data_IF_863019615335
#
_entry.id   IF_863019615335
#
_cell.length_a   1.000
_cell.length_b   1.000
_cell.length_c   1.000
_cell.angle_alpha   90.00
_cell.angle_beta   90.00
_cell.angle_gamma   90.00
#
_symmetry.space_group_name_H-M   'P 1'
#
loop_
_entity.id
_entity.type
_entity.pdbx_description
1 polymer ?
#
# COMPACT_ATOMS: atom_id res chain seq x y z
N UNK A 1 22.48 63.31 -41.49
CA UNK A 1 23.14 61.97 -40.70
C UNK A 1 23.57 62.08 -39.56
N UNK A 2 23.32 61.29 -38.36
CA UNK A 2 24.27 60.60 -37.75
C UNK A 2 22.73 59.89 -36.82
N UNK A 3 22.33 59.34 -37.28
CA UNK A 3 20.83 58.97 -35.69
C UNK A 3 21.09 57.44 -36.24
N UNK A 4 21.50 56.50 -36.97
CA UNK A 4 21.50 54.78 -37.26
C UNK A 4 22.65 54.48 -36.29
N UNK A 5 23.66 54.76 -36.00
CA UNK A 5 25.12 54.48 -35.36
C UNK A 5 24.62 54.38 -33.90
N UNK A 6 23.87 55.09 -33.41
CA UNK A 6 23.73 54.77 -31.53
C UNK A 6 22.70 53.56 -31.25
N UNK A 7 21.64 53.17 -32.30
CA UNK A 7 21.06 51.94 -32.56
C UNK A 7 21.53 50.59 -31.65
N UNK A 8 22.68 50.59 -32.55
CA UNK A 8 23.75 49.17 -32.49
C UNK A 8 24.47 48.96 -31.59
N UNK A 9 24.79 50.16 -30.59
CA UNK A 9 25.46 50.05 -29.40
C UNK A 9 24.62 49.51 -28.07
N UNK A 10 23.66 50.17 -28.24
CA UNK A 10 22.27 49.55 -27.42
C UNK A 10 22.18 48.07 -27.41
N UNK A 11 21.80 47.54 -28.15
CA UNK A 11 21.65 46.39 -28.75
C UNK A 11 22.71 44.83 -28.08
N UNK A 12 23.80 45.70 -27.62
CA UNK A 12 25.08 44.62 -27.83
C UNK A 12 25.56 44.72 -25.87
N UNK A 13 24.91 45.79 -24.93
CA UNK A 13 24.75 45.26 -23.58
C UNK A 13 23.78 44.42 -22.84
N UNK A 14 22.70 44.05 -23.39
CA UNK A 14 21.54 43.41 -22.85
C UNK A 14 21.82 42.26 -23.10
N UNK A 15 22.96 41.29 -23.40
CA UNK A 15 23.08 40.13 -23.78
C UNK A 15 24.23 39.27 -22.95
N UNK A 16 24.91 39.68 -22.21
CA UNK A 16 25.54 39.15 -20.89
C UNK A 16 25.26 38.75 -19.79
N UNK A 17 24.08 39.26 -19.22
CA UNK A 17 23.70 38.71 -18.26
C UNK A 17 22.77 37.09 -17.86
N UNK A 18 23.07 36.28 -18.88
CA UNK A 18 21.98 34.97 -18.55
C UNK A 18 23.21 33.70 -18.66
N UNK A 19 24.30 34.00 -18.26
CA UNK A 19 25.31 33.01 -18.02
C UNK A 19 26.25 32.75 -16.31
N UNK A 20 24.73 32.84 -15.90
CA UNK A 20 25.78 32.62 -14.39
C UNK A 20 25.54 30.97 -14.28
N UNK A 21 26.67 30.26 -14.53
CA UNK A 21 27.09 29.40 -14.45
C UNK A 21 26.90 28.79 -12.88
N UNK A 22 25.91 27.65 -12.36
CA UNK A 22 26.62 26.90 -10.67
C UNK A 22 28.30 26.84 -10.56
N UNK A 23 28.32 27.43 -9.84
CA UNK A 23 29.44 27.14 -8.98
C UNK A 23 29.54 25.73 -8.98
N UNK A 24 30.98 25.20 -8.72
CA UNK A 24 30.92 24.08 -8.07
C UNK A 24 30.70 23.48 -6.69
N UNK A 25 31.09 25.07 -5.79
CA UNK A 25 30.83 25.17 -4.66
C UNK A 25 29.33 24.96 -4.27
N UNK A 26 28.38 25.67 -5.05
CA UNK A 26 27.36 25.74 -4.89
C UNK A 26 26.49 24.08 -5.01
N UNK A 27 26.98 23.80 -5.89
CA UNK A 27 26.25 22.13 -6.24
C UNK A 27 26.46 21.30 -5.51
N UNK A 28 27.93 21.46 -4.67
CA UNK A 28 28.25 20.66 -3.60
C UNK A 28 27.65 20.70 -2.20
N UNK A 29 27.36 22.51 -2.05
CA UNK A 29 26.44 22.71 -0.83
C UNK A 29 25.30 22.13 -0.94
N UNK A 30 24.52 21.95 -2.12
CA UNK A 30 23.27 21.54 -2.33
C UNK A 30 23.00 20.17 -2.41
N UNK A 31 23.80 19.56 -2.56
CA UNK A 31 23.92 18.11 -2.51
C UNK A 31 24.28 17.84 -0.89
N UNK A 32 25.08 18.47 -0.48
CA UNK A 32 25.31 18.43 1.35
C UNK A 32 23.59 18.50 2.13
N UNK A 33 22.92 19.59 1.76
CA UNK A 33 21.68 19.73 2.11
C UNK A 33 20.50 18.81 1.67
N UNK A 34 20.53 18.48 0.54
CA UNK A 34 20.07 17.21 0.36
C UNK A 34 19.96 15.86 0.91
N UNK A 35 21.37 15.26 1.45
CA UNK A 35 21.71 14.17 1.87
C UNK A 35 21.37 14.66 3.10
N UNK A 36 21.37 15.41 3.70
CA UNK A 36 21.32 15.73 5.44
C UNK A 36 19.73 15.69 5.32
N UNK A 37 18.63 15.89 4.59
CA UNK A 37 17.41 16.23 4.56
C UNK A 37 16.82 14.64 4.54
N UNK A 38 17.60 13.91 3.20
CA UNK A 38 17.17 12.53 3.15
C UNK A 38 17.65 11.50 4.28
N UNK A 39 18.69 11.80 5.53
CA UNK A 39 19.03 10.94 6.41
C UNK A 39 17.48 11.23 7.33
N UNK A 40 17.56 12.51 7.54
CA UNK A 40 16.50 12.57 8.33
C UNK A 40 14.93 12.24 7.89
N UNK A 41 14.52 12.42 6.66
CA UNK A 41 12.97 12.24 6.08
C UNK A 41 12.78 10.92 5.52
N UNK A 42 14.10 10.54 5.08
CA UNK A 42 13.72 8.71 4.67
C UNK A 42 13.07 7.31 5.76
N UNK A 43 13.33 7.45 6.84
CA UNK A 43 12.70 6.53 7.79
C UNK A 43 11.78 7.14 8.09
N UNK A 44 11.37 8.43 8.54
CA UNK A 44 10.12 8.62 8.73
C UNK A 44 8.95 8.43 7.61
N UNK A 45 9.50 8.29 6.14
CA UNK A 45 8.76 8.41 5.17
C UNK A 45 8.02 6.21 5.75
N UNK A 46 9.29 5.49 5.68
CA UNK A 46 8.84 4.17 5.88
C UNK A 46 8.13 4.00 6.82
N UNK A 47 8.22 4.95 7.94
CA UNK A 47 7.79 4.52 9.08
C UNK A 47 5.95 5.23 8.78
N UNK A 48 5.76 5.50 8.00
CA UNK A 48 4.00 5.66 7.35
C UNK A 48 3.60 4.96 6.52
N UNK A 49 4.40 4.43 6.07
CA UNK A 49 4.29 3.16 4.65
C UNK A 49 3.96 2.12 5.50
N UNK A 50 4.46 1.77 6.54
CA UNK A 50 4.36 0.73 7.16
C UNK A 50 2.94 0.37 7.91
N UNK A 51 2.51 1.53 8.80
CA UNK A 51 1.55 2.12 9.27
C UNK A 51 0.17 1.78 8.56
N UNK A 52 0.53 2.69 6.83
CA UNK A 52 -0.94 2.42 6.12
C UNK A 52 -0.86 1.34 5.72
N UNK A 53 0.27 0.51 5.41
CA UNK A 53 -0.44 -1.27 5.38
C UNK A 53 -0.72 -1.92 6.31
N UNK A 54 -0.44 -1.81 8.12
CA UNK A 54 -1.45 -2.47 8.50
C UNK A 54 -2.91 -2.20 8.90
N UNK A 55 -3.29 -1.00 8.85
CA UNK A 55 -4.31 -0.28 8.23
C UNK A 55 -4.89 -0.79 7.44
N UNK A 56 -4.30 -1.08 6.40
CA UNK A 56 -4.93 -1.53 4.72
C UNK A 56 -5.41 -2.85 5.13
N UNK A 57 -4.48 -3.54 5.85
CA UNK A 57 -4.81 -5.00 6.18
C UNK A 57 -5.57 -5.20 7.33
N UNK A 58 -5.69 -4.41 8.01
CA UNK A 58 -7.63 -4.23 8.93
C UNK A 58 -8.52 -3.81 8.62
N UNK A 59 -8.68 -3.11 7.22
CA UNK A 59 -9.74 -2.86 6.71
C UNK A 59 -10.33 -4.32 5.83
N UNK A 60 -8.90 -4.64 4.55
CA UNK A 60 -9.10 -6.10 4.31
C UNK A 60 -9.55 -6.87 5.07
N UNK A 61 -9.11 -7.16 6.48
CA UNK A 61 -10.00 -8.18 6.93
C UNK A 61 -11.42 -8.58 7.81
N UNK A 62 -11.55 -7.11 7.48
CA UNK A 62 -13.41 -6.53 8.02
C UNK A 62 -14.38 -6.98 6.73
N UNK A 63 -12.94 -6.32 5.61
CA UNK A 63 -14.21 -6.58 4.46
C UNK A 63 -14.31 -8.17 4.15
N UNK A 64 -13.24 -8.99 4.48
CA UNK A 64 -13.43 -10.16 4.40
C UNK A 64 -14.64 -11.31 5.09
N UNK A 65 -14.24 -10.73 6.43
CA UNK A 65 -14.98 -11.04 7.78
C UNK A 65 -16.49 -11.01 6.74
N UNK A 66 -17.02 -9.98 6.76
CA UNK A 66 -18.47 -9.36 5.83
C UNK A 66 -19.00 -10.23 5.25
N UNK A 67 -17.96 -10.29 3.84
CA UNK A 67 -17.91 -11.21 3.00
C UNK A 67 -18.55 -13.00 3.41
N UNK A 68 -17.53 -13.33 4.12
CA UNK A 68 -17.70 -14.64 5.04
C UNK A 68 -19.16 -14.38 5.87
N UNK A 69 -19.60 -13.45 6.82
CA UNK A 69 -20.90 -13.59 7.43
C UNK A 69 -22.11 -13.63 6.25
N UNK A 70 -21.68 -12.70 4.92
CA UNK A 70 -22.99 -12.63 3.86
C UNK A 70 -22.97 -14.32 3.25
N UNK A 71 -21.77 -14.85 3.04
CA UNK A 71 -22.16 -16.11 2.66
C UNK A 71 -22.65 -17.09 3.33
N UNK A 72 -22.09 -16.52 4.73
CA UNK A 72 -23.07 -18.06 5.92
C UNK A 72 -24.42 -17.76 5.76
N UNK A 73 -25.29 -16.35 5.59
CA UNK A 73 -26.36 -16.13 5.60
C UNK A 73 -27.22 -16.87 4.63
N UNK A 74 -26.83 -17.28 2.90
CA UNK A 74 -27.10 -17.38 2.02
C UNK A 74 -26.91 -18.70 1.91
N UNK A 75 -25.94 -19.59 2.55
CA UNK A 75 -25.56 -20.76 2.80
C UNK A 75 -25.78 -21.70 3.68
N UNK A 76 -26.16 -21.09 4.83
CA UNK A 76 -26.85 -21.92 5.75
C UNK A 76 -25.28 -21.95 6.84
N UNK A 77 -24.00 -21.57 6.34
CA UNK A 77 -23.09 -21.76 7.50
C UNK A 77 -21.84 -20.34 6.91
N UNK A 78 -20.40 -21.12 6.99
CA UNK A 78 -19.41 -20.87 6.82
C UNK A 78 -18.64 -21.40 5.50
N UNK A 79 -17.89 -21.22 4.80
CA UNK A 79 -17.47 -22.00 3.87
C UNK A 79 -16.17 -23.00 4.35
N UNK A 80 -16.69 -24.41 4.37
CA UNK A 80 -15.64 -25.47 5.03
C UNK A 80 -14.07 -25.24 4.67
N UNK A 81 -13.51 -25.72 5.63
CA UNK A 81 -12.01 -25.40 5.38
C UNK A 81 -10.82 -25.50 4.10
N UNK A 82 -11.78 -26.66 3.59
CA UNK A 82 -10.86 -26.73 2.51
C UNK A 82 -11.37 -26.32 1.51
N UNK A 83 -12.61 -25.28 1.24
CA UNK A 83 -12.62 -24.34 0.20
C UNK A 83 -12.13 -23.45 0.50
N UNK A 84 -11.87 -23.02 1.90
CA UNK A 84 -11.09 -22.08 2.29
C UNK A 84 -11.97 -20.97 1.71
N UNK A 85 -11.30 -19.46 2.05
CA UNK A 85 -11.61 -18.34 1.56
C UNK A 85 -11.85 -18.37 -0.29
N UNK A 86 -11.37 -19.00 -1.00
CA UNK A 86 -11.83 -18.63 -2.50
C UNK A 86 -13.34 -19.07 -2.72
N UNK A 87 -13.71 -20.01 -1.42
CA UNK A 87 -15.69 -19.89 -1.73
C UNK A 87 -16.12 -18.72 -1.35
N UNK A 88 -15.60 -17.18 -1.53
CA UNK A 88 -16.18 -16.11 -1.30
C UNK A 88 -16.03 -15.61 -2.94
N UNK A 89 -14.98 -16.05 -3.51
CA UNK A 89 -14.70 -15.66 -4.98
C UNK A 89 -15.42 -16.40 -5.66
N UNK A 90 -15.72 -17.74 -6.43
CA UNK A 90 -15.83 -18.96 -6.41
C UNK A 90 -16.80 -19.84 -5.78
N UNK A 91 -18.08 -20.29 -6.72
CA UNK A 91 -18.79 -21.22 -5.93
C UNK A 91 -17.95 -22.47 -5.97
N UNK A 92 -17.59 -23.02 -4.43
CA UNK A 92 -17.57 -24.47 -4.27
C UNK A 92 -18.33 -25.48 -4.88
N UNK A 93 -17.22 -26.81 -4.90
CA UNK A 93 -18.27 -27.60 -5.69
C UNK A 93 -19.41 -28.21 -4.96
N UNK A 94 -20.43 -28.45 -5.67
CA UNK A 94 -21.70 -28.83 -4.83
C UNK A 94 -22.82 -27.42 -4.16
N UNK A 95 -21.88 -26.53 -4.36
CA UNK A 95 -22.68 -25.51 -3.77
C UNK A 95 -24.01 -25.16 -4.44
N UNK A 96 -25.30 -25.03 -3.60
CA UNK A 96 -26.71 -25.15 -4.70
C UNK A 96 -27.16 -23.69 -4.25
N UNK A 97 -26.26 -23.13 -3.20
CA UNK A 97 -27.12 -21.82 -2.28
C UNK A 97 -26.44 -20.41 -2.89
N UNK A 98 -25.21 -20.83 -3.37
CA UNK A 98 -24.03 -19.86 -3.56
C UNK A 98 -24.44 -18.70 -4.70
N UNK A 99 -24.59 -17.40 -4.00
CA UNK A 99 -24.96 -16.57 -4.38
C UNK A 99 -23.69 -15.22 -5.08
N UNK A 100 -22.75 -15.76 -4.45
CA UNK A 100 -21.23 -14.60 -4.83
C UNK A 100 -21.19 -14.32 -6.25
N UNK A 101 -20.45 -13.63 -6.50
CA UNK A 101 -19.12 -14.04 -5.86
C UNK A 101 -19.33 -12.67 -4.43
N UNK A 102 -18.89 -12.69 -3.38
CA UNK A 102 -19.28 -11.88 -2.01
C UNK A 102 -17.87 -11.26 -2.22
N UNK A 103 -16.64 -11.65 -2.73
CA UNK A 103 -15.75 -10.74 -2.97
C UNK A 103 -15.29 -10.81 -4.13
N UNK A 104 -15.55 -9.19 -4.70
CA UNK A 104 -15.34 -8.84 -6.05
C UNK A 104 -14.09 -9.23 -6.69
N UNK A 105 -12.71 -9.42 -6.04
CA UNK A 105 -11.36 -9.76 -7.05
C UNK A 105 -11.06 -10.85 -5.62
N UNK A 106 -9.76 -12.08 -6.05
CA UNK A 106 -9.40 -12.20 -5.84
C UNK A 106 -8.11 -11.61 -5.07
N UNK A 107 -7.28 -10.95 -5.38
CA UNK A 107 -6.73 -10.13 -4.64
C UNK A 107 -6.53 -9.29 -3.31
N UNK A 108 -8.07 -9.38 -3.21
CA UNK A 108 -8.40 -8.81 -1.98
C UNK A 108 -8.32 -9.81 -0.68
N UNK A 109 -7.92 -11.32 -0.88
CA UNK A 109 -7.70 -12.39 -0.31
C UNK A 109 -5.96 -12.44 0.19
N UNK A 110 -5.10 -11.54 -0.66
CA UNK A 110 -4.34 -11.32 -0.32
C UNK A 110 -3.63 -10.12 0.64
N UNK A 111 -2.76 -10.00 1.60
CA UNK A 111 -2.30 -8.74 2.45
C UNK A 111 -1.63 -7.92 1.90
N UNK A 112 -1.41 -7.09 2.56
CA UNK A 112 -0.83 -5.60 1.58
C UNK A 112 1.09 -6.20 1.57
N UNK A 113 1.44 -6.95 2.07
CA UNK A 113 2.95 -7.60 2.43
C UNK A 113 3.14 -8.93 1.22
N UNK A 114 1.90 -9.52 0.51
CA UNK A 114 2.13 -9.89 -0.51
C UNK A 114 1.75 -11.95 -0.01
N UNK A 115 1.22 -11.63 1.08
CA UNK A 115 0.58 -13.10 2.09
C UNK A 115 -1.11 -13.89 1.94
N UNK A 116 -1.07 -14.59 1.68
CA UNK A 116 -2.42 -14.55 1.60
C UNK A 116 -3.12 -15.03 3.19
N UNK A 117 -4.40 -14.42 3.47
CA UNK A 117 -4.93 -14.73 5.02
C UNK A 117 -5.42 -15.18 5.23
N UNK A 118 -4.68 -16.32 6.57
CA UNK A 118 -5.38 -17.26 7.00
C UNK A 118 -6.81 -17.41 7.28
N UNK A 119 -7.58 -18.62 7.17
CA UNK A 119 -8.92 -18.91 7.17
C UNK A 119 -8.52 -19.87 7.94
N UNK A 120 -9.06 -20.17 9.36
CA UNK A 120 -9.93 -21.45 9.85
C UNK A 120 -11.37 -21.32 10.32
N UNK A 121 -11.85 -22.44 10.20
CA UNK A 121 -13.30 -22.77 10.76
C UNK A 121 -13.42 -24.42 11.27
N UNK A 122 -14.13 -24.04 12.48
CA UNK A 122 -14.27 -23.42 13.61
C UNK A 122 -12.76 -22.57 14.19
N UNK A 123 -13.11 -20.89 15.01
CA UNK A 123 -11.79 -20.64 15.25
C UNK A 123 -12.17 -20.64 16.35
N UNK A 124 -10.90 -20.51 17.02
CA UNK A 124 -10.52 -20.64 18.24
C UNK A 124 -11.77 -20.44 19.64
N UNK A 125 -12.35 -18.88 18.86
CA UNK A 125 -12.97 -18.88 20.77
C UNK A 125 -14.28 -17.99 19.47
N UNK A 126 -14.32 -18.12 18.29
CA UNK A 126 -15.28 -17.73 17.29
C UNK A 126 -15.64 -18.70 16.06
N UNK A 127 -17.01 -18.28 15.62
CA UNK A 127 -17.46 -19.32 14.50
C UNK A 127 -15.99 -19.49 13.17
N UNK A 128 -14.84 -17.96 13.10
CA UNK A 128 -14.25 -18.82 12.12
C UNK A 128 -12.93 -17.56 12.65
N UNK A 129 -11.71 -18.04 12.41
CA UNK A 129 -10.65 -16.93 12.45
C UNK A 129 -10.22 -16.29 11.48
N UNK A 130 -9.60 -14.83 11.26
CA UNK A 130 -9.25 -14.64 10.08
C UNK A 130 -7.38 -13.73 10.23
N UNK A 131 -6.87 -14.52 9.78
CA UNK A 131 -5.43 -13.59 10.37
C UNK A 131 -4.44 -13.23 8.91
N UNK A 132 -3.66 -12.53 9.19
CA UNK A 132 -2.61 -12.06 8.80
C UNK A 132 -0.99 -12.05 9.84
N UNK A 133 -0.50 -12.57 9.46
CA UNK A 133 1.19 -12.47 9.95
C UNK A 133 2.32 -11.74 9.90
N UNK A 134 1.47 -10.30 9.09
CA UNK A 134 2.40 -9.47 8.86
C UNK A 134 3.23 -9.47 7.85
N UNK A 135 4.30 -8.60 8.03
CA UNK A 135 5.24 -8.34 6.88
C UNK A 135 6.37 -9.89 6.90
N UNK A 136 6.63 -10.40 8.14
CA UNK A 136 7.73 -11.43 8.38
C UNK A 136 6.72 -12.57 7.75
N UNK A 137 5.77 -12.96 7.95
CA UNK A 137 4.47 -13.97 7.93
C UNK A 137 5.05 -14.76 8.69
N UNK A 138 5.58 -14.40 10.25
CA UNK A 138 5.98 -14.96 11.31
C UNK A 138 4.56 -15.06 12.50
N UNK A 139 4.55 -15.92 13.08
CA UNK A 139 3.29 -15.64 14.55
C UNK A 139 4.51 -14.48 15.64
N UNK A 140 3.55 -13.49 15.89
CA UNK A 140 3.90 -12.21 16.88
C UNK A 140 4.71 -11.10 16.11
N UNK A 141 5.45 -10.67 16.46
CA UNK A 141 6.13 -9.30 16.30
C UNK A 141 5.58 -8.28 16.60
N UNK A 142 6.26 -6.69 16.14
CA UNK A 142 6.08 -5.55 16.27
C UNK A 142 5.48 -4.98 14.61
N UNK A 143 5.40 -3.92 15.38
CA UNK A 143 4.44 -2.63 13.56
C UNK A 143 4.56 -3.72 12.56
N UNK A 144 4.89 -3.67 11.46
CA UNK A 144 4.45 -4.61 10.33
C UNK A 144 4.40 -5.77 10.48
N UNK A 145 5.47 -6.38 11.35
CA UNK A 145 5.59 -8.07 11.66
C UNK A 145 4.28 -8.40 12.58
N UNK A 146 3.47 -7.53 13.18
CA UNK A 146 2.49 -7.85 14.17
C UNK A 146 1.26 -8.49 13.62
N UNK A 147 0.82 -10.09 14.33
CA UNK A 147 -0.58 -10.60 13.67
C UNK A 147 -1.50 -9.22 13.43
N UNK A 148 -2.06 -8.86 12.82
CA UNK A 148 -3.74 -8.59 12.77
C UNK A 148 -4.92 -9.93 12.07
N UNK A 149 -5.78 -10.01 13.14
CA UNK A 149 -6.52 -11.15 13.90
C UNK A 149 -7.78 -10.18 13.74
N UNK A 150 -8.79 -11.29 12.92
CA UNK A 150 -10.44 -10.79 13.47
C UNK A 150 -10.85 -12.14 13.94
N UNK A 151 -11.47 -12.17 15.32
CA UNK A 151 -12.34 -13.11 15.74
C UNK A 151 -13.44 -13.12 16.20
#
# INVERSE_FOLDING_TARGET
MPVIERLHTLRKSMRRDAEAGFTLLELLVVLGILALLATVGYPQVLRYLGVARTETAKAQISAIATSLELYALDNGGFPPQQAGLNALVQPPAGARRWRGPYLKKAEGLIDPWGHPYQFRVPGKNSPFELVTLGRDNAPGGDGEDRDVIHQ
#
